data_IF_906446715730
#
_entry.id   IF_906446715730
#
_cell.length_a   1.000
_cell.length_b   1.000
_cell.length_c   1.000
_cell.angle_alpha   90.00
_cell.angle_beta   90.00
_cell.angle_gamma   90.00
#
_symmetry.space_group_name_H-M   'P 1'
#
loop_
_entity.id
_entity.type
_entity.pdbx_description
1 polymer ?
#
# COMPACT_ATOMS: atom_id res chain seq x y z
N UNK A 1 17.64 31.70 -15.12
CA UNK A 1 16.49 30.92 -14.54
C UNK A 1 16.54 31.33 -13.18
N UNK A 2 14.96 31.21 -13.42
CA UNK A 2 14.31 31.62 -11.97
C UNK A 2 14.42 30.58 -11.15
N UNK A 3 14.86 30.85 -9.82
CA UNK A 3 14.82 30.28 -8.43
C UNK A 3 13.55 28.86 -8.28
N UNK A 4 13.36 28.28 -9.25
CA UNK A 4 12.50 26.61 -9.19
C UNK A 4 12.65 26.47 -7.99
N UNK A 5 10.91 27.02 -7.39
CA UNK A 5 11.12 26.81 -5.79
C UNK A 5 10.98 24.72 -5.72
N UNK A 6 11.53 24.37 -4.76
CA UNK A 6 11.69 23.21 -4.63
C UNK A 6 10.37 22.56 -4.37
N UNK A 7 9.81 21.13 -4.38
CA UNK A 7 8.56 20.86 -3.98
C UNK A 7 8.78 20.59 -2.58
N UNK A 8 8.18 20.76 -1.59
CA UNK A 8 8.16 20.87 -0.20
C UNK A 8 8.56 19.31 0.79
N UNK A 9 7.84 18.69 0.12
CA UNK A 9 7.66 17.14 0.79
C UNK A 9 9.04 16.34 0.59
N UNK A 10 9.68 15.69 1.14
CA UNK A 10 10.81 15.13 1.28
C UNK A 10 9.91 13.21 1.60
N UNK A 11 10.63 12.20 1.54
CA UNK A 11 10.27 11.21 1.75
C UNK A 11 10.00 10.82 2.97
N UNK A 12 10.85 11.10 3.75
CA UNK A 12 10.85 11.12 5.81
C UNK A 12 9.37 11.84 6.22
N UNK A 13 8.97 12.68 5.35
CA UNK A 13 7.71 13.46 5.66
C UNK A 13 6.76 12.75 5.57
N UNK A 14 6.86 11.85 4.65
CA UNK A 14 5.87 10.59 4.05
C UNK A 14 5.64 9.85 4.47
N UNK A 15 6.52 9.47 5.20
CA UNK A 15 6.98 8.37 5.64
C UNK A 15 6.21 8.49 7.39
N UNK A 16 6.44 9.72 8.15
CA UNK A 16 5.86 10.00 9.20
C UNK A 16 4.61 9.81 9.13
N UNK A 17 3.86 10.75 7.64
CA UNK A 17 2.19 10.69 7.36
C UNK A 17 1.94 9.28 7.69
N UNK A 18 2.57 8.25 6.83
CA UNK A 18 2.29 7.03 6.53
C UNK A 18 2.05 5.93 7.90
N UNK A 19 3.13 6.38 8.77
CA UNK A 19 3.13 5.77 10.15
C UNK A 19 1.84 6.20 11.42
N UNK A 20 1.64 7.70 10.90
CA UNK A 20 0.64 8.36 12.12
C UNK A 20 -0.43 7.64 11.32
N UNK A 21 -0.73 7.62 10.07
CA UNK A 21 -2.57 7.10 9.71
C UNK A 21 -2.59 5.69 10.12
N UNK A 22 -1.31 4.70 10.01
CA UNK A 22 -1.58 3.43 10.06
C UNK A 22 -1.71 3.53 11.98
N UNK A 23 -1.39 3.97 12.63
CA UNK A 23 -1.14 4.13 14.10
C UNK A 23 -3.29 4.72 14.24
N UNK A 24 -3.44 5.98 13.44
CA UNK A 24 -4.46 6.10 13.58
C UNK A 24 -5.49 4.87 12.94
N UNK A 25 -5.49 4.00 11.90
CA UNK A 25 -6.26 3.51 11.85
C UNK A 25 -6.58 2.31 12.53
N UNK A 26 -5.09 1.45 13.21
CA UNK A 26 -5.72 0.97 14.69
C UNK A 26 -6.44 1.32 15.85
N UNK A 27 -5.78 2.91 16.24
CA UNK A 27 -6.79 2.77 17.20
C UNK A 27 -8.64 3.13 16.67
N UNK A 28 -8.43 3.91 15.54
CA UNK A 28 -9.95 3.43 15.00
C UNK A 28 -10.99 2.50 15.09
N UNK A 29 -10.02 1.27 14.29
CA UNK A 29 -10.55 -0.08 14.71
C UNK A 29 -10.81 -0.66 16.36
N UNK A 30 -10.33 -0.27 17.29
CA UNK A 30 -10.38 -0.91 18.64
C UNK A 30 -11.53 0.18 19.19
N UNK A 31 -11.16 1.89 18.87
CA UNK A 31 -12.55 2.47 19.37
C UNK A 31 -13.57 1.83 18.81
N UNK A 32 -14.12 1.65 17.77
CA UNK A 32 -14.99 0.92 17.03
C UNK A 32 -15.50 -0.31 17.86
N UNK A 33 -14.37 -0.78 18.09
CA UNK A 33 -15.00 -2.42 18.58
C UNK A 33 -15.29 -2.26 20.19
N UNK A 34 -14.57 -1.47 20.80
CA UNK A 34 -15.46 -1.16 22.15
C UNK A 34 -16.12 -0.01 22.35
N UNK A 35 -16.21 0.73 22.07
CA UNK A 35 -16.77 1.94 22.22
C UNK A 35 -18.20 2.35 21.06
N UNK A 36 -18.14 1.02 19.88
CA UNK A 36 -19.06 0.96 19.19
C UNK A 36 -19.04 1.16 18.04
N UNK A 37 -19.49 0.15 16.72
CA UNK A 37 -19.21 0.39 15.36
C UNK A 37 -19.87 1.71 14.59
N UNK A 38 -20.56 2.79 15.32
CA UNK A 38 -20.86 4.53 14.70
C UNK A 38 -20.07 5.06 15.24
N UNK A 39 -19.40 4.56 16.30
CA UNK A 39 -18.48 5.82 16.71
C UNK A 39 -17.73 6.64 16.19
N UNK A 40 -18.12 8.23 16.04
CA UNK A 40 -18.05 9.12 14.70
C UNK A 40 -16.10 9.64 15.30
N UNK A 41 -15.35 9.26 16.89
CA UNK A 41 -14.11 9.33 16.64
C UNK A 41 -13.48 8.27 16.39
N UNK A 42 -14.21 7.11 16.16
CA UNK A 42 -13.43 5.66 15.11
C UNK A 42 -13.86 5.84 13.99
N UNK A 43 -14.54 6.15 13.30
CA UNK A 43 -14.76 6.81 12.15
C UNK A 43 -13.81 7.47 11.40
N UNK A 44 -13.53 8.39 12.12
CA UNK A 44 -12.77 9.49 12.14
C UNK A 44 -11.21 8.93 11.43
N UNK A 45 -11.06 8.44 12.88
CA UNK A 45 -9.40 7.64 12.65
C UNK A 45 -9.32 6.79 11.79
N UNK A 46 -10.36 6.05 11.26
CA UNK A 46 -10.42 4.80 10.42
C UNK A 46 -10.12 5.67 8.97
N UNK A 47 -10.85 7.10 8.37
CA UNK A 47 -11.06 7.58 7.04
C UNK A 47 -9.42 8.49 7.31
N UNK A 48 -9.05 9.25 8.51
CA UNK A 48 -7.58 9.03 8.34
C UNK A 48 -6.41 7.83 7.96
N UNK A 49 -6.99 6.55 8.44
CA UNK A 49 -6.06 5.38 8.29
C UNK A 49 -5.60 4.98 6.54
N UNK A 50 -6.67 5.60 6.04
CA UNK A 50 -6.33 4.65 4.72
C UNK A 50 -6.06 5.97 3.90
N UNK A 51 -4.84 6.68 4.44
CA UNK A 51 -3.49 7.45 3.61
C UNK A 51 -2.45 6.13 3.72
N UNK A 52 -2.31 5.43 5.07
CA UNK A 52 -1.33 4.54 5.46
C UNK A 52 -0.83 3.46 3.65
N UNK A 53 -1.66 2.42 3.59
CA UNK A 53 -1.42 2.39 2.45
C UNK A 53 -0.90 2.08 1.25
N UNK A 54 -1.58 3.70 0.54
CA UNK A 54 -1.03 4.08 -0.54
C UNK A 54 0.20 4.56 -0.34
N UNK A 55 0.44 5.23 0.70
CA UNK A 55 1.69 5.57 0.97
C UNK A 55 3.05 4.93 1.22
N UNK A 56 2.65 3.56 1.51
CA UNK A 56 3.55 2.53 1.88
C UNK A 56 3.55 2.08 0.44
N UNK A 57 2.64 1.99 -0.27
CA UNK A 57 2.94 1.64 -1.83
C UNK A 57 3.91 2.40 -2.75
N UNK A 58 3.49 3.63 -2.81
CA UNK A 58 4.09 4.52 -3.10
C UNK A 58 5.59 4.31 -2.53
N UNK A 59 5.84 4.22 -1.16
CA UNK A 59 7.38 4.03 -0.67
C UNK A 59 7.65 2.88 -1.47
N UNK A 60 7.28 1.55 -1.37
CA UNK A 60 7.60 0.40 -1.83
C UNK A 60 8.44 0.55 -3.55
N UNK A 61 7.23 1.57 -3.96
CA UNK A 61 7.87 1.62 -5.54
C UNK A 61 8.53 2.73 -6.25
N UNK A 62 9.00 3.35 -5.13
CA UNK A 62 9.84 4.47 -4.88
C UNK A 62 11.59 3.59 -4.53
N UNK A 63 11.09 3.09 -3.37
CA UNK A 63 12.31 1.69 -2.81
C UNK A 63 13.20 0.46 -3.71
N UNK A 64 11.88 0.48 -4.59
CA UNK A 64 12.28 -0.61 -5.30
C UNK A 64 12.84 -0.01 -6.90
N UNK A 65 12.93 1.24 -7.24
CA UNK A 65 13.04 1.91 -8.46
C UNK A 65 14.51 2.67 -7.83
N UNK A 66 14.66 3.05 -6.91
CA UNK A 66 16.26 3.46 -6.46
C UNK A 66 17.28 2.69 -5.57
N UNK A 67 17.10 1.25 -5.18
CA UNK A 67 17.50 0.65 -4.34
C UNK A 67 18.64 -0.03 -5.42
N UNK A 68 19.54 -0.75 -4.92
CA UNK A 68 20.79 -1.26 -5.96
C UNK A 68 20.98 -2.69 -5.78
N UNK A 69 19.98 -3.51 -4.70
CA UNK A 69 19.90 -4.37 -4.41
C UNK A 69 18.24 -4.65 -3.69
N UNK A 70 17.85 -4.72 -4.63
CA UNK A 70 16.61 -5.58 -4.66
C UNK A 70 15.96 -6.73 -3.58
N UNK A 71 16.53 -7.61 -4.16
CA UNK A 71 16.79 -8.93 -3.17
C UNK A 71 17.02 -8.74 -1.65
N UNK A 72 18.29 -8.27 -1.05
CA UNK A 72 18.27 -7.84 0.08
C UNK A 72 17.02 -6.65 0.60
N UNK A 73 16.70 -6.12 -0.17
CA UNK A 73 15.43 -4.79 0.42
C UNK A 73 14.04 -6.27 0.30
N UNK A 74 13.53 -6.65 -0.48
CA UNK A 74 12.67 -7.27 0.05
C UNK A 74 12.56 -8.19 0.65
N UNK A 75 14.33 -9.03 0.97
CA UNK A 75 14.64 -10.32 2.40
C UNK A 75 13.98 -8.83 3.51
N UNK A 76 14.66 -7.91 3.95
CA UNK A 76 14.64 -7.24 4.93
C UNK A 76 12.49 -6.90 4.95
N UNK A 77 11.83 -6.96 4.27
CA UNK A 77 10.26 -6.86 3.93
C UNK A 77 9.71 -7.72 4.19
N UNK A 78 10.38 -9.30 3.61
CA UNK A 78 10.14 -10.50 4.07
C UNK A 78 10.23 -10.82 5.82
N UNK A 79 10.91 -10.36 6.04
CA UNK A 79 11.12 -10.35 7.61
C UNK A 79 10.15 -10.27 8.53
N UNK A 80 9.82 -9.03 8.33
CA UNK A 80 8.92 -8.20 8.80
C UNK A 80 7.60 -8.87 8.92
N UNK A 81 7.01 -9.76 7.70
CA UNK A 81 6.25 -10.13 7.38
C UNK A 81 6.14 -11.39 7.81
N UNK A 82 7.02 -12.20 8.09
CA UNK A 82 7.27 -13.21 8.71
C UNK A 82 7.02 -12.92 10.59
N UNK A 83 7.36 -11.99 10.88
CA UNK A 83 7.62 -11.67 12.20
C UNK A 83 5.82 -11.36 12.62
N UNK A 84 5.06 -10.37 11.83
CA UNK A 84 3.54 -10.03 11.89
C UNK A 84 2.87 -11.60 11.81
N UNK A 85 3.39 -12.66 10.57
CA UNK A 85 2.29 -14.02 10.79
C UNK A 85 2.52 -14.69 11.81
N UNK A 86 3.57 -14.68 12.58
CA UNK A 86 4.21 -15.60 13.50
C UNK A 86 3.44 -14.46 14.47
N UNK A 87 3.28 -13.16 15.38
CA UNK A 87 2.64 -12.79 16.09
C UNK A 87 0.84 -12.69 15.87
N UNK A 88 0.18 -12.69 14.76
CA UNK A 88 -0.93 -12.99 14.54
C UNK A 88 -1.41 -14.66 14.96
N UNK A 89 -0.71 -15.43 14.44
CA UNK A 89 -0.64 -17.10 14.66
C UNK A 89 -0.74 -17.41 16.43
N UNK A 90 0.18 -16.42 17.08
CA UNK A 90 0.50 -16.57 18.64
C UNK A 90 -1.61 -15.92 19.11
N UNK A 91 -1.83 -14.66 18.37
CA UNK A 91 -3.15 -14.08 18.99
C UNK A 91 -3.97 -15.13 18.90
N UNK A 92 -4.31 -15.40 17.53
CA UNK A 92 -5.18 -16.22 16.89
C UNK A 92 -5.40 -17.85 17.63
N UNK A 93 -4.23 -18.48 17.64
CA UNK A 93 -4.25 -19.57 18.20
C UNK A 93 -4.16 -20.13 19.66
N UNK A 94 -3.05 -19.23 20.27
CA UNK A 94 -2.34 -19.20 21.62
C UNK A 94 -3.44 -18.24 22.16
N UNK A 95 -4.07 -17.29 22.11
CA UNK A 95 -4.42 -16.30 23.31
C UNK A 95 -6.05 -16.61 22.64
N UNK A 96 -6.24 -17.12 21.68
CA UNK A 96 -7.93 -17.72 21.07
C UNK A 96 -8.45 -16.53 20.68
N UNK A 97 -7.93 -15.23 20.02
CA UNK A 97 -8.83 -13.76 19.85
C UNK A 97 -8.76 -14.15 18.46
N UNK A 98 -10.12 -13.29 18.56
CA UNK A 98 -10.53 -13.18 16.95
C UNK A 98 -8.98 -12.57 16.20
N UNK A 99 -8.81 -13.08 14.80
CA UNK A 99 -7.93 -12.33 14.16
C UNK A 99 -8.45 -11.43 13.30
N UNK A 100 -7.25 -10.33 12.86
CA UNK A 100 -7.45 -9.26 11.85
C UNK A 100 -7.80 -9.63 10.25
N UNK A 101 -8.88 -9.06 9.55
CA UNK A 101 -9.46 -9.87 8.45
C UNK A 101 -8.31 -8.88 7.36
N UNK A 102 -7.18 -10.03 6.77
CA UNK A 102 -5.96 -9.65 5.88
C UNK A 102 -4.99 -9.03 6.35
N UNK A 103 -4.11 -8.97 5.83
CA UNK A 103 -2.69 -8.43 6.28
C UNK A 103 -1.89 -7.63 4.72
N UNK A 104 -1.64 -6.13 5.29
CA UNK A 104 -1.28 -5.23 4.32
C UNK A 104 -0.27 -5.35 3.81
N UNK A 105 0.87 -6.38 4.70
CA UNK A 105 2.15 -6.60 4.69
C UNK A 105 2.66 -7.88 3.88
N UNK A 106 1.51 -8.79 3.42
CA UNK A 106 1.45 -9.69 2.50
C UNK A 106 1.34 -8.75 0.89
N UNK A 107 0.49 -8.01 0.94
CA UNK A 107 0.18 -6.93 -0.20
C UNK A 107 1.58 -6.20 -0.74
N UNK A 108 2.08 -5.79 0.39
CA UNK A 108 3.13 -5.23 -0.15
C UNK A 108 4.99 -6.26 -0.25
N UNK A 109 4.75 -6.85 0.34
CA UNK A 109 5.57 -8.17 -0.08
C UNK A 109 5.44 -9.02 -1.60
N UNK A 110 4.23 -9.05 -1.74
CA UNK A 110 3.94 -9.63 -2.76
C UNK A 110 4.39 -8.52 -4.14
N UNK A 111 3.36 -7.28 -4.11
CA UNK A 111 3.49 -6.37 -4.88
C UNK A 111 5.20 -6.07 -5.30
N UNK A 112 6.10 -6.08 -4.05
CA UNK A 112 7.17 -5.78 -4.10
C UNK A 112 8.25 -6.81 -5.37
N UNK A 113 7.57 -8.07 -4.63
CA UNK A 113 8.35 -9.02 -5.55
C UNK A 113 8.01 -9.26 -6.93
N UNK A 114 6.54 -8.90 -7.32
CA UNK A 114 6.52 -8.29 -8.90
C UNK A 114 7.31 -6.99 -9.41
N UNK A 115 7.37 -5.91 -8.82
CA UNK A 115 8.53 -5.12 -8.88
C UNK A 115 10.13 -5.71 -9.28
N UNK A 116 10.10 -6.00 -7.91
CA UNK A 116 11.71 -6.65 -8.18
C UNK A 116 11.89 -7.39 -9.65
N UNK A 117 11.12 -8.39 -9.92
CA UNK A 117 10.87 -9.42 -11.23
C UNK A 117 10.86 -8.63 -12.47
N UNK A 118 10.13 -7.28 -12.16
CA UNK A 118 9.87 -5.93 -13.87
C UNK A 118 11.31 -5.55 -13.72
N UNK A 119 11.51 -5.20 -12.56
CA UNK A 119 13.21 -4.82 -12.70
C UNK A 119 14.55 -5.40 -13.17
N UNK A 120 14.02 -6.49 -12.84
CA UNK A 120 15.37 -7.87 -13.34
C UNK A 120 15.15 -8.86 -14.82
N UNK A 121 13.99 -7.91 -15.51
CA UNK A 121 13.40 -8.65 -16.91
C UNK A 121 14.08 -8.25 -18.20
N UNK A 122 14.87 -7.38 -18.17
CA UNK A 122 15.89 -6.95 -18.41
C UNK A 122 17.48 -7.25 -18.26
N UNK A 123 17.61 -8.25 -17.72
CA UNK A 123 18.74 -9.08 -17.49
C UNK A 123 18.66 -10.14 -18.49
N UNK A 124 19.98 -10.25 -19.25
CA UNK A 124 19.85 -11.18 -20.33
C UNK A 124 20.18 -12.64 -19.86
N UNK A 125 19.40 -13.29 -20.66
CA UNK A 125 19.63 -14.85 -20.29
C UNK A 125 18.70 -15.16 -19.02
N UNK A 126 17.86 -14.36 -18.32
CA UNK A 126 16.68 -14.64 -17.43
C UNK A 126 15.40 -13.95 -17.41
N UNK A 127 15.06 -13.94 -18.65
CA UNK A 127 13.21 -13.02 -19.08
C UNK A 127 12.39 -14.38 -18.15
N UNK A 128 12.77 -15.80 -18.50
CA UNK A 128 11.26 -16.44 -18.45
C UNK A 128 11.51 -16.48 -16.61
N UNK A 129 13.12 -16.92 -16.23
CA UNK A 129 12.54 -16.86 -14.51
C UNK A 129 11.95 -15.72 -13.98
N UNK A 130 12.69 -14.62 -14.34
CA UNK A 130 11.77 -13.33 -14.21
C UNK A 130 10.27 -12.64 -14.52
N UNK A 131 9.95 -13.47 -15.68
CA UNK A 131 8.59 -13.95 -15.55
C UNK A 131 7.54 -14.44 -14.80
N UNK A 132 8.11 -16.23 -14.75
CA UNK A 132 7.75 -17.06 -13.76
C UNK A 132 7.39 -16.12 -12.28
N UNK A 133 8.67 -15.69 -11.74
CA UNK A 133 8.69 -15.30 -10.53
C UNK A 133 7.48 -13.76 -10.21
N UNK A 134 7.39 -13.19 -11.36
CA UNK A 134 6.29 -11.84 -11.07
C UNK A 134 4.62 -12.78 -11.06
N UNK A 135 4.97 -14.02 -12.10
CA UNK A 135 3.10 -14.63 -11.99
C UNK A 135 2.86 -15.16 -10.82
N UNK A 136 3.77 -15.80 -10.01
CA UNK A 136 3.84 -16.59 -9.07
C UNK A 136 2.95 -15.64 -7.34
N UNK A 137 3.53 -14.24 -7.44
CA UNK A 137 2.72 -13.40 -6.48
C UNK A 137 1.49 -12.84 -7.15
N UNK A 138 1.39 -12.32 -8.24
CA UNK A 138 -0.18 -12.18 -9.14
C UNK A 138 -1.23 -13.25 -8.87
N UNK A 139 -0.65 -14.99 -9.03
CA UNK A 139 -1.60 -15.44 -9.03
C UNK A 139 -1.85 -15.77 -7.21
N UNK A 140 -0.81 -15.50 -7.03
CA UNK A 140 -1.59 -15.84 -4.73
C UNK A 140 -2.31 -14.28 -4.38
N UNK A 141 -1.90 -13.22 -5.39
CA UNK A 141 -3.19 -12.37 -4.73
C UNK A 141 -4.67 -12.60 -5.39
N UNK A 142 -4.50 -12.93 -6.65
CA UNK A 142 -5.90 -13.18 -7.43
C UNK A 142 -6.51 -14.85 -6.75
N UNK A 143 -5.92 -15.67 -6.37
CA UNK A 143 -6.56 -16.85 -5.48
C UNK A 143 -7.17 -15.82 -4.08
N UNK A 144 -6.47 -14.96 -3.33
CA UNK A 144 -6.83 -13.97 -2.26
C UNK A 144 -7.96 -13.49 -2.47
N UNK A 145 -8.04 -13.01 -3.19
CA UNK A 145 -9.16 -12.07 -3.89
C UNK A 145 -10.35 -13.26 -4.30
N UNK A 146 -10.29 -14.17 -5.10
CA UNK A 146 -11.26 -15.01 -5.47
C UNK A 146 -11.75 -15.77 -3.77
N UNK A 147 -11.06 -15.55 -2.94
CA UNK A 147 -11.50 -16.02 -1.79
C UNK A 147 -12.27 -15.07 -0.77
N UNK A 148 -11.86 -14.18 -0.42
CA UNK A 148 -12.92 -13.22 -0.18
C UNK A 148 -13.68 -12.80 -0.65
N UNK A 149 -13.84 -12.51 -2.18
CA UNK A 149 -15.05 -12.49 -3.15
C UNK A 149 -15.89 -13.28 -2.81
N UNK A 150 -16.08 -14.89 -2.56
CA UNK A 150 -16.59 -15.70 -2.07
C UNK A 150 -17.09 -15.29 -0.74
N UNK A 151 -16.35 -15.18 0.41
CA UNK A 151 -16.72 -15.38 1.20
C UNK A 151 -17.71 -13.86 1.71
N UNK A 152 -17.52 -13.12 0.80
CA UNK A 152 -18.65 -11.79 0.78
C UNK A 152 -19.65 -12.04 0.07
N UNK A 153 -19.64 -13.07 -1.33
CA UNK A 153 -20.30 -12.95 -1.57
C UNK A 153 -21.83 -13.99 -1.10
N UNK A 154 -21.37 -14.48 0.02
CA UNK A 154 -22.27 -15.63 0.95
C UNK A 154 -22.16 -14.79 2.12
N UNK A 155 -22.18 -13.85 2.37
CA UNK A 155 -22.83 -12.48 3.24
C UNK A 155 -21.80 -13.30 4.84
N UNK A 156 -20.84 -13.81 4.51
CA UNK A 156 -19.37 -14.46 5.48
C UNK A 156 -20.26 -15.60 6.28
N UNK A 157 -21.19 -16.24 5.80
CA UNK A 157 -21.79 -17.43 6.37
C UNK A 157 -20.86 -18.86 6.06
N UNK A 158 -20.13 -18.79 4.86
CA UNK A 158 -18.77 -19.56 4.99
C UNK A 158 -17.65 -19.20 5.23
N UNK A 159 -17.23 -19.34 6.38
CA UNK A 159 -15.30 -19.42 6.15
C UNK A 159 -14.38 -20.64 5.64
N UNK A 160 -13.31 -19.47 5.01
CA UNK A 160 -12.55 -20.75 4.03
C UNK A 160 -11.43 -20.96 5.34
N UNK A 161 -11.57 -21.84 5.88
CA UNK A 161 -10.67 -22.45 7.21
C UNK A 161 -9.41 -22.70 6.62
N UNK A 162 -9.38 -23.86 5.48
CA UNK A 162 -8.16 -23.81 5.09
C UNK A 162 -6.96 -22.87 4.41
N UNK A 163 -7.44 -21.26 4.05
CA UNK A 163 -6.90 -19.94 3.79
C UNK A 163 -7.18 -19.18 4.87
N UNK A 164 -6.52 -19.11 5.53
CA UNK A 164 -7.41 -18.19 7.23
C UNK A 164 -6.80 -16.92 6.63
N UNK A 165 -7.36 -15.80 7.27
CA UNK A 165 -7.45 -14.14 7.46
C UNK A 165 -6.10 -13.92 7.49
N UNK A 166 -5.54 -13.97 8.42
CA UNK A 166 -4.25 -13.60 8.79
C UNK A 166 -2.75 -13.66 7.42
N UNK A 167 -2.88 -14.72 6.58
CA UNK A 167 -2.18 -15.01 5.23
C UNK A 167 -2.51 -14.45 3.82
N UNK A 168 -3.89 -13.82 4.30
CA UNK A 168 -4.25 -13.00 2.97
C UNK A 168 -3.95 -11.79 2.62
N UNK A 169 -3.83 -11.09 1.64
CA UNK A 169 -3.67 -10.14 1.37
C UNK A 169 -5.19 -8.92 1.31
N UNK A 170 -4.95 -8.05 2.24
CA UNK A 170 -6.03 -7.16 2.39
C UNK A 170 -6.16 -6.22 0.75
N UNK A 171 -5.36 -5.71 0.29
CA UNK A 171 -5.39 -5.31 -0.47
C UNK A 171 -5.86 -5.68 -2.16
N UNK A 172 -5.27 -6.89 -2.47
CA UNK A 172 -4.73 -7.70 -3.87
C UNK A 172 -4.27 -7.24 -5.05
N UNK A 173 -5.72 -6.99 -5.52
CA UNK A 173 -5.27 -6.22 -6.99
C UNK A 173 -5.26 -4.85 -6.52
N UNK A 174 -6.22 -3.98 -5.80
CA UNK A 174 -6.39 -2.71 -5.74
C UNK A 174 -4.86 -2.14 -5.62
N UNK A 175 -4.05 -2.72 -4.63
CA UNK A 175 -2.34 -2.94 -3.73
C UNK A 175 -1.49 -2.87 -5.40
N UNK A 176 -1.91 -3.88 -6.18
CA UNK A 176 -0.99 -4.89 -7.20
C UNK A 176 -0.98 -3.10 -8.38
N UNK A 177 -2.09 -2.56 -8.77
CA UNK A 177 -2.61 -1.82 -9.39
C UNK A 177 -2.27 -0.31 -9.24
N UNK A 178 -2.04 -0.14 -7.64
CA UNK A 178 -1.48 1.20 -7.18
C UNK A 178 0.67 0.75 -7.36
N UNK A 179 1.04 -0.28 -7.38
CA UNK A 179 2.17 -0.64 -7.00
C UNK A 179 2.96 -0.80 -8.35
N UNK A 180 2.29 -1.19 -9.56
CA UNK A 180 2.58 -1.02 -10.92
C UNK A 180 2.51 0.23 -11.66
N UNK A 181 1.37 1.32 -11.45
CA UNK A 181 0.86 2.52 -11.67
C UNK A 181 2.18 3.40 -11.02
N UNK A 182 2.68 3.21 -10.00
CA UNK A 182 3.45 3.95 -9.46
C UNK A 182 5.04 3.95 -9.89
N UNK A 183 5.17 2.53 -10.14
CA UNK A 183 6.50 2.49 -10.57
C UNK A 183 6.48 2.85 -12.16
N UNK A 184 5.49 2.36 -12.76
CA UNK A 184 5.53 2.95 -14.22
C UNK A 184 5.62 3.95 -14.39
N UNK A 185 4.84 5.02 -13.66
CA UNK A 185 4.68 6.63 -13.83
C UNK A 185 5.80 6.97 -14.24
N UNK A 186 7.17 6.80 -13.65
CA UNK A 186 8.54 7.32 -13.86
C UNK A 186 8.73 6.72 -15.37
N UNK A 187 8.95 5.86 -15.60
CA UNK A 187 8.86 5.37 -17.19
C UNK A 187 8.52 6.27 -17.92
N UNK A 188 6.72 6.35 -17.72
CA UNK A 188 5.99 7.37 -18.68
C UNK A 188 6.21 8.21 -18.58
N UNK A 189 7.01 9.11 -17.47
CA UNK A 189 7.39 10.51 -17.48
C UNK A 189 8.74 10.56 -18.41
N UNK A 190 9.50 9.85 -18.20
CA UNK A 190 10.59 9.94 -19.29
C UNK A 190 10.04 9.73 -20.84
N UNK A 191 9.24 8.97 -21.19
CA UNK A 191 8.52 8.47 -23.08
C UNK A 191 7.79 9.94 -22.90
N UNK A 192 6.86 10.52 -22.20
CA UNK A 192 6.04 10.97 -22.44
C UNK A 192 7.32 12.87 -22.75
N UNK A 193 8.05 12.78 -21.99
CA UNK A 193 8.77 14.12 -21.73
C UNK A 193 9.77 14.09 -22.18
N UNK A 194 10.16 13.03 -23.33
CA UNK A 194 11.77 12.78 -24.22
C UNK A 194 11.39 14.07 -25.04
N UNK A 195 10.63 14.12 -25.87
CA UNK A 195 10.02 15.07 -27.27
C UNK A 195 9.92 16.58 -26.90
N UNK A 196 9.25 16.94 -25.67
CA UNK A 196 9.13 18.08 -25.11
C UNK A 196 10.65 18.47 -24.58
N UNK A 197 11.59 17.78 -23.51
CA UNK A 197 12.81 18.29 -23.49
C UNK A 197 13.80 18.36 -24.92
N UNK A 198 13.36 17.61 -25.77
CA UNK A 198 14.22 17.86 -26.97
C UNK A 198 13.62 18.97 -27.49
N UNK A 199 12.59 19.68 -28.16
CA UNK A 199 12.35 20.79 -28.35
C UNK A 199 12.48 22.02 -27.59
N UNK A 200 13.02 21.98 -25.83
CA UNK A 200 13.65 22.97 -25.18
C UNK A 200 15.34 23.29 -25.13
N UNK A 201 15.49 22.36 -26.11
CA UNK A 201 17.09 21.92 -25.76
C UNK A 201 17.49 21.40 -25.05
N UNK A 202 16.90 20.73 -23.84
CA UNK A 202 17.40 19.96 -22.73
C UNK A 202 17.72 18.41 -22.88
N UNK A 203 18.56 17.93 -22.57
CA UNK A 203 19.20 16.59 -22.65
C UNK A 203 18.30 15.64 -21.35
N UNK A 204 18.26 14.88 -22.23
CA UNK A 204 17.60 13.37 -21.19
C UNK A 204 17.92 13.48 -19.84
N UNK A 205 19.19 13.90 -19.53
CA UNK A 205 19.61 13.58 -18.38
C UNK A 205 19.30 14.66 -17.37
N UNK A 206 19.30 16.29 -17.83
CA UNK A 206 19.09 17.19 -17.58
C UNK A 206 17.62 17.23 -16.66
N UNK A 207 17.00 16.68 -17.95
CA UNK A 207 15.19 16.65 -17.66
C UNK A 207 14.95 16.01 -16.63
N UNK A 208 16.00 14.93 -16.20
CA UNK A 208 15.62 13.90 -15.28
C UNK A 208 15.85 13.83 -14.05
N UNK A 209 16.82 15.20 -14.01
CA UNK A 209 16.77 16.30 -12.90
C UNK A 209 16.40 17.30 -12.54
N UNK A 210 15.58 17.87 -13.75
CA UNK A 210 14.60 19.04 -13.51
C UNK A 210 12.99 18.60 -12.68
N UNK A 211 12.63 20.15 -12.39
CA UNK A 211 11.40 19.96 -11.65
C UNK A 211 10.08 19.38 -12.52
N UNK A 212 10.46 19.87 -13.44
CA UNK A 212 9.26 19.25 -14.70
C UNK A 212 9.17 18.28 -14.85
N UNK A 213 10.03 17.02 -14.98
CA UNK A 213 10.01 15.47 -14.30
C UNK A 213 9.45 14.97 -13.88
N UNK A 214 9.87 15.78 -12.48
CA UNK A 214 9.22 15.29 -10.70
C UNK A 214 8.26 15.63 -10.86
N UNK A 215 7.70 16.79 -11.16
CA UNK A 215 6.03 17.16 -11.43
C UNK A 215 5.17 15.94 -12.46
N UNK A 216 5.80 15.68 -13.31
CA UNK A 216 5.08 14.93 -14.46
C UNK A 216 4.96 13.43 -13.75
N UNK A 217 6.02 13.01 -12.68
CA UNK A 217 6.02 11.45 -11.95
C UNK A 217 4.89 11.77 -11.34
N UNK A 218 4.94 12.80 -10.93
CA UNK A 218 3.30 13.17 -9.33
C UNK A 218 2.30 12.91 -9.71
N UNK A 219 2.32 13.49 -10.98
CA UNK A 219 0.97 13.69 -11.86
C UNK A 219 0.30 12.48 -12.05
N UNK A 220 1.28 11.81 -12.37
CA UNK A 220 1.25 10.44 -13.53
C UNK A 220 0.85 9.82 -11.82
N UNK A 221 1.54 9.18 -11.05
CA UNK A 221 1.28 8.87 -10.08
C UNK A 221 -0.10 9.22 -8.94
N UNK A 222 -1.09 10.63 -8.93
CA UNK A 222 -2.15 11.25 -8.82
C UNK A 222 -3.16 10.67 -9.80
N UNK A 223 -3.02 10.97 -11.05
CA UNK A 223 -3.40 9.91 -11.77
C UNK A 223 -3.93 8.17 -12.13
N UNK A 224 -2.86 7.47 -11.43
CA UNK A 224 -3.00 6.33 -10.85
C UNK A 224 -3.51 6.27 -9.70
N UNK A 225 -3.39 6.88 -8.44
CA UNK A 225 -4.49 6.58 -7.25
C UNK A 225 -5.99 7.00 -7.79
N UNK A 226 -5.90 7.90 -8.97
CA UNK A 226 -7.41 8.37 -8.73
C UNK A 226 -8.46 7.18 -10.02
N UNK A 227 -7.56 6.96 -10.83
CA UNK A 227 -8.04 5.92 -11.66
C UNK A 227 -8.26 4.50 -10.87
N UNK A 228 -7.33 3.74 -10.04
CA UNK A 228 -7.22 3.15 -9.54
C UNK A 228 -8.68 2.88 -9.04
N UNK A 229 -9.16 4.23 -8.04
CA UNK A 229 -10.08 4.09 -6.56
C UNK A 229 -11.31 4.21 -7.73
N UNK A 230 -11.44 5.16 -8.90
CA UNK A 230 -12.46 4.93 -9.99
C UNK A 230 -13.04 3.97 -10.02
N UNK A 231 -11.75 3.18 -10.79
CA UNK A 231 -12.45 1.81 -11.61
C UNK A 231 -12.83 0.42 -10.33
N UNK A 232 -12.26 0.66 -8.96
CA UNK A 232 -12.53 -0.40 -7.91
C UNK A 232 -14.01 0.03 -7.04
N UNK A 233 -14.20 1.25 -7.27
CA UNK A 233 -15.27 2.05 -7.01
C UNK A 233 -16.06 1.96 -7.92
N UNK A 234 -16.24 1.80 -9.36
CA UNK A 234 -17.17 1.10 -10.19
C UNK A 234 -17.55 -0.33 -10.25
N UNK A 235 -16.73 -1.13 -9.70
CA UNK A 235 -16.76 -2.52 -9.85
C UNK A 235 -17.47 -3.14 -8.66
N UNK A 236 -17.08 -1.70 -7.68
CA UNK A 236 -17.91 -2.47 -6.61
C UNK A 236 -19.76 -2.14 -6.55
N UNK A 237 -20.12 -1.82 -7.14
CA UNK A 237 -21.59 -1.23 -7.39
C UNK A 237 -22.13 -2.52 -8.76
N UNK A 238 -21.19 -3.19 -9.82
CA UNK A 238 -21.82 -4.45 -9.77
C UNK A 238 -22.18 -5.27 -9.31
N UNK A 239 -23.68 -5.24 -9.77
CA UNK A 239 -24.61 -6.52 -8.72
C UNK A 239 -24.76 -6.38 -7.71
N UNK A 240 -25.00 -5.01 -7.10
CA UNK A 240 -25.67 -4.29 -6.50
C UNK A 240 -27.16 -4.60 -6.20
N UNK A 241 -27.89 -5.20 -5.47
CA UNK A 241 -28.99 -5.75 -5.11
C UNK A 241 -29.45 -3.99 -4.38
N UNK A 242 -30.41 -3.50 -5.45
CA UNK A 242 -31.36 -2.35 -4.92
C UNK A 242 -32.29 -1.96 -3.97
N UNK A 243 -32.85 -2.85 -3.63
CA UNK A 243 -33.59 -3.12 -2.15
C UNK A 243 -32.73 -3.36 -0.76
N UNK A 244 -31.65 -4.13 -0.96
CA UNK A 244 -30.90 -3.90 0.20
C UNK A 244 -29.85 -2.97 0.37
N UNK A 245 -29.35 -2.77 -0.73
CA UNK A 245 -27.80 -2.00 -0.85
C UNK A 245 -26.58 -2.90 -1.09
N UNK A 246 -27.02 -4.24 -0.66
CA UNK A 246 -26.01 -4.94 -0.86
C UNK A 246 -25.22 -5.47 -1.99
N UNK A 247 -23.54 -5.16 -2.21
CA UNK A 247 -22.97 -4.82 -3.10
C UNK A 247 -21.62 -6.10 -3.00
N UNK A 248 -21.80 -7.26 -3.88
CA UNK A 248 -20.94 -8.03 -3.72
C UNK A 248 -19.68 -8.39 -4.22
N UNK A 249 -18.75 -7.31 -4.59
CA UNK A 249 -18.09 -6.89 -5.34
C UNK A 249 -17.02 -5.95 -4.69
N UNK A 250 -17.55 -5.23 -3.62
CA UNK A 250 -17.42 -4.16 -2.34
C UNK A 250 -16.48 -4.75 -1.48
N UNK A 251 -15.43 -5.74 -1.91
CA UNK A 251 -14.72 -6.01 -0.50
C UNK A 251 -13.54 -4.98 0.39
N UNK A 252 -13.60 -3.80 -0.66
CA UNK A 252 -12.76 -2.87 0.21
C UNK A 252 -13.33 -2.19 0.61
N UNK A 253 -14.84 -2.15 0.70
CA UNK A 253 -15.65 -0.91 1.41
C UNK A 253 -15.20 0.07 0.61
N UNK A 254 -15.49 0.23 -0.76
CA UNK A 254 -14.79 1.53 -1.63
C UNK A 254 -15.60 2.58 -0.94
N UNK A 255 -16.43 2.85 -0.55
CA UNK A 255 -17.72 4.11 -0.05
C UNK A 255 -16.18 4.61 1.18
N UNK A 256 -15.50 3.71 2.04
CA UNK A 256 -14.50 3.86 2.60
C UNK A 256 -13.12 4.14 2.17
N UNK A 257 -12.88 3.44 1.89
CA UNK A 257 -11.63 3.12 0.89
C UNK A 257 -11.10 4.37 -0.17
N UNK A 258 -11.84 5.27 -0.55
CA UNK A 258 -12.01 6.58 -1.34
C UNK A 258 -11.63 7.65 -0.30
N UNK A 259 -11.31 7.31 0.90
CA UNK A 259 -10.75 8.60 1.80
C UNK A 259 -9.06 8.56 1.32
N UNK A 260 -8.12 7.49 0.63
CA UNK A 260 -7.35 7.24 0.42
C UNK A 260 -6.49 8.77 -0.41
N UNK A 261 -7.57 9.27 -1.36
CA UNK A 261 -7.51 10.27 -2.14
C UNK A 261 -6.74 11.43 -1.47
N UNK A 262 -7.28 11.19 0.07
CA UNK A 262 -6.09 12.73 0.73
C UNK A 262 -5.14 12.79 0.80
N UNK A 263 -4.26 11.18 0.14
CA UNK A 263 -2.69 11.20 -0.05
C UNK A 263 -2.27 12.31 -1.23
N UNK A 264 -3.11 12.50 -2.42
CA UNK A 264 -3.09 13.26 -3.88
C UNK A 264 -2.07 14.62 -3.40
N UNK A 265 -2.38 15.58 -2.47
CA UNK A 265 -1.71 16.65 -1.85
C UNK A 265 -0.01 16.10 -1.51
N UNK A 266 -0.01 15.08 -1.19
CA UNK A 266 1.04 14.54 -0.25
C UNK A 266 2.31 14.09 -1.84
N UNK A 267 1.57 13.15 -2.62
CA UNK A 267 2.13 12.90 -3.65
C UNK A 267 2.53 14.10 -5.31
N UNK A 268 1.82 14.83 -5.05
CA UNK A 268 2.08 16.28 -6.00
C UNK A 268 3.15 17.24 -5.01
N UNK A 269 2.98 17.31 -3.93
CA UNK A 269 3.94 18.18 -3.55
C UNK A 269 5.53 17.23 -2.91
N UNK A 270 6.13 15.96 -3.41
CA UNK A 270 6.59 15.14 -3.03
C UNK A 270 7.95 15.76 -4.07
N UNK A 271 8.79 15.93 -3.88
CA UNK A 271 10.14 16.63 -3.89
C UNK A 271 11.10 15.59 -4.38
N UNK A 272 11.06 14.25 -4.37
CA UNK A 272 12.03 12.99 -4.77
C UNK A 272 13.21 12.88 -4.24
N UNK A 273 13.62 13.84 -2.69
CA UNK A 273 14.52 13.25 -2.23
C UNK A 273 13.83 12.62 -0.67
N UNK A 274 15.21 12.18 -0.39
CA UNK A 274 15.03 10.65 0.99
C UNK A 274 14.57 11.59 2.14
N UNK A 275 15.30 12.64 2.57
CA UNK A 275 15.05 13.76 3.97
C UNK A 275 16.12 12.87 4.69
N UNK A 276 15.32 13.13 6.26
CA UNK A 276 16.42 12.63 7.30
C UNK A 276 16.40 11.23 7.22
N UNK A 277 17.47 10.05 7.13
CA UNK A 277 17.69 8.98 6.63
C UNK A 277 18.41 8.57 7.40
N UNK A 278 18.67 8.37 9.15
CA UNK A 278 19.71 7.85 9.63
C UNK A 278 19.32 6.50 9.92
N UNK A 279 20.63 5.41 10.34
CA UNK A 279 20.26 3.93 10.52
C UNK A 279 19.57 3.47 11.25
N UNK A 280 19.40 4.35 12.69
CA UNK A 280 18.38 4.25 13.77
C UNK A 280 16.91 4.32 13.33
N UNK A 281 16.30 5.65 12.43
CA UNK A 281 15.19 5.60 11.59
C UNK A 281 15.09 4.87 11.25
N UNK A 282 15.57 4.03 10.15
CA UNK A 282 15.40 2.98 9.44
C UNK A 282 15.07 1.44 10.48
N UNK A 283 16.15 1.47 10.83
CA UNK A 283 15.57 0.54 11.99
C UNK A 283 14.11 0.11 12.48
N UNK A 284 13.70 1.59 13.55
CA UNK A 284 12.79 2.12 14.04
C UNK A 284 11.26 1.94 12.73
N UNK A 285 11.63 2.18 11.51
CA UNK A 285 10.89 2.42 10.30
C UNK A 285 9.98 0.64 10.94
N UNK A 286 11.10 -0.46 10.48
CA UNK A 286 10.64 -1.80 10.51
C UNK A 286 10.35 -2.44 11.74
N UNK A 287 10.54 -1.63 12.89
CA UNK A 287 10.00 -2.11 14.06
C UNK A 287 8.90 -2.08 14.94
N UNK A 288 8.66 -0.66 14.23
CA UNK A 288 7.66 0.29 14.23
C UNK A 288 6.09 -0.31 14.02
N UNK A 289 6.20 -1.46 12.91
CA UNK A 289 4.88 -2.53 12.34
C UNK A 289 4.38 -3.38 13.81
N UNK A 290 5.66 -4.16 14.28
CA UNK A 290 5.01 -4.86 15.15
C UNK A 290 4.52 -4.35 16.46
N UNK A 291 5.68 -3.32 16.72
CA UNK A 291 5.53 -2.88 18.18
C UNK A 291 4.15 -1.82 18.71
N UNK A 292 3.48 -1.01 17.45
CA UNK A 292 2.57 -0.55 17.60
C UNK A 292 1.21 -1.08 17.71
N UNK A 293 1.14 -2.39 17.30
CA UNK A 293 -0.03 -3.61 17.49
C UNK A 293 -0.47 -3.94 18.80
N UNK A 294 1.46 -4.88 19.18
CA UNK A 294 1.61 -4.75 20.87
C UNK A 294 1.19 -3.61 21.48
N UNK A 295 1.52 -2.63 21.45
CA UNK A 295 0.79 -1.46 22.06
C UNK A 295 -0.19 -0.73 22.15
N UNK A 296 -1.09 -0.61 21.44
CA UNK A 296 -2.06 -0.15 21.11
C UNK A 296 -2.94 -1.35 21.45
N UNK A 297 -2.58 -2.33 21.66
CA UNK A 297 -3.28 -4.00 22.23
C UNK A 297 -3.28 -3.42 23.71
N UNK A 298 -2.20 -3.86 24.25
CA UNK A 298 -1.79 -3.15 25.79
C UNK A 298 -2.45 -2.22 26.28
N UNK A 299 -2.72 -1.04 25.85
CA UNK A 299 -3.55 -0.03 26.19
C UNK A 299 -4.68 -0.11 26.15
N UNK A 300 -5.57 -0.46 25.40
CA UNK A 300 -6.98 -0.80 25.18
C UNK A 300 -7.52 -2.03 26.31
N UNK A 301 -6.65 -3.04 26.45
CA UNK A 301 -6.32 -4.08 27.40
C UNK A 301 -6.73 -3.34 29.01
N UNK A 302 -5.68 -2.53 29.21
CA UNK A 302 -5.64 -1.74 30.42
C UNK A 302 -6.63 -1.23 30.67
N UNK A 303 -7.43 -0.81 29.57
CA UNK A 303 -8.88 -0.05 29.95
C UNK A 303 -10.02 -0.57 29.84
N UNK A 304 -10.12 -1.54 29.39
CA UNK A 304 -11.22 -2.14 29.22
C UNK A 304 -11.25 -3.66 30.32
N UNK A 305 -10.01 -3.73 30.21
CA UNK A 305 -9.81 -4.94 31.34
C UNK A 305 -10.16 -6.55 30.60
N UNK A 306 -9.20 -6.45 29.49
CA UNK A 306 -8.86 -7.73 28.75
C UNK A 306 -8.31 -9.03 29.19
#
# INVERSE_FOLDING_TARGET
MENEKKLPLSQFVIRIVALLSMTSDHIGIFVLTYLGAANPLGLALRAFGRLAFPLFIFMLAEGMLHTHNAKRYMGRLSIVLGVMIVAESIFIYGLQMEGIAGNPFIDLVLCGLVLMSLKNLEEPGKKKLYALLALLPIAYLGISLGVNLFEVSNKGLIDVSWFPKFIRADYNMFGLFLALGFYYSYKLALMFGKKDAEAIGMSLEEYRESTIYRRSVNILMMLTLMVTVLVFWGISFIGMNPDTGFRPLDIYSMSYESYCLIVLPFLYFYNGERGYDSKWFRIFNYLYFPVHMVFIFAVFALIFGL
#
